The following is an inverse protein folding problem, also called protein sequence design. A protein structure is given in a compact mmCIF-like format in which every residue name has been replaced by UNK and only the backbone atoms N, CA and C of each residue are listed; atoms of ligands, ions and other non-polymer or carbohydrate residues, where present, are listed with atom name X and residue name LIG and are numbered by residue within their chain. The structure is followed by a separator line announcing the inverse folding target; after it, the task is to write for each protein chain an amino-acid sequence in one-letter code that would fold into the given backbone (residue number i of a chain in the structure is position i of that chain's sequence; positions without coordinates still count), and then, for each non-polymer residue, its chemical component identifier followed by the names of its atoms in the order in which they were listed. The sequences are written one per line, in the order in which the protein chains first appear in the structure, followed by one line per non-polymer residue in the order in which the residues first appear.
data_IF_228769107724
#
_entry.id   IF_228769107724
#
_cell.length_a   1.000
_cell.length_b   1.000
_cell.length_c   1.000
_cell.angle_alpha   90.00
_cell.angle_beta   90.00
_cell.angle_gamma   90.00
#
_symmetry.space_group_name_H-M   'P 1'
#
loop_
_entity.id
_entity.type
_entity.pdbx_description
1 polymer ?
#
# COMPACT_ATOMS: atom_id res chain seq x y z
N UNK A 1 -7.24 -39.25 22.02
CA UNK A 1 -7.25 -39.03 20.85
C UNK A 1 -5.91 -37.22 21.46
N UNK A 2 -4.90 -37.01 20.95
CA UNK A 2 -4.16 -35.73 21.19
C UNK A 2 -3.62 -35.15 20.26
N UNK A 3 -4.91 -34.14 20.45
CA UNK A 3 -4.71 -32.84 19.21
C UNK A 3 -3.18 -32.33 19.65
N UNK A 4 -2.25 -32.50 18.77
CA UNK A 4 -0.83 -31.69 18.06
C UNK A 4 -1.64 -30.35 18.09
N UNK A 5 -2.24 -29.39 18.10
CA UNK A 5 -1.42 -27.87 17.94
C UNK A 5 0.09 -28.13 17.16
N UNK A 6 -0.02 -27.98 16.04
CA UNK A 6 1.45 -27.41 15.09
C UNK A 6 1.58 -25.62 15.60
N UNK A 7 2.20 -25.35 16.77
CA UNK A 7 2.42 -23.92 16.87
C UNK A 7 3.49 -23.86 15.89
N UNK A 8 3.22 -22.94 14.98
CA UNK A 8 4.09 -22.53 13.94
C UNK A 8 5.08 -21.75 14.52
N UNK A 9 6.02 -21.78 14.81
CA UNK A 9 7.40 -21.23 15.61
C UNK A 9 7.76 -19.74 13.59
N UNK A 10 7.10 -18.18 14.30
CA UNK A 10 7.49 -17.41 13.40
C UNK A 10 9.05 -17.62 13.42
N UNK A 11 10.10 -17.55 12.42
CA UNK A 11 11.10 -17.54 12.18
C UNK A 11 11.82 -16.14 11.67
N UNK A 12 11.95 -15.45 13.17
CA UNK A 12 12.29 -13.85 12.69
C UNK A 12 13.98 -13.84 12.40
N UNK A 13 14.74 -13.51 11.43
CA UNK A 13 15.71 -13.29 11.53
C UNK A 13 16.05 -11.84 11.31
N UNK A 14 16.99 -11.03 12.22
CA UNK A 14 17.47 -10.13 11.33
C UNK A 14 18.88 -9.63 11.36
N UNK A 15 18.55 -9.60 10.09
CA UNK A 15 19.60 -9.53 8.90
C UNK A 15 20.07 -7.89 8.81
N UNK A 16 21.33 -7.71 9.18
CA UNK A 16 22.15 -6.31 9.21
C UNK A 16 22.01 -4.96 8.76
N UNK A 17 22.11 -3.95 9.55
CA UNK A 17 22.29 -2.77 9.46
C UNK A 17 23.17 -2.53 8.35
N UNK A 18 22.94 -1.56 7.63
CA UNK A 18 23.77 -0.78 6.87
C UNK A 18 23.37 0.63 7.08
N UNK A 19 24.30 0.80 7.61
CA UNK A 19 24.87 2.65 7.81
C UNK A 19 25.49 3.43 7.04
N UNK A 20 25.17 4.76 7.08
CA UNK A 20 25.81 5.65 6.00
C UNK A 20 24.79 7.06 6.31
N UNK A 21 25.44 7.94 7.24
CA UNK A 21 24.46 9.33 6.78
C UNK A 21 23.10 9.72 7.42
N UNK A 22 22.75 10.25 8.17
CA UNK A 22 21.64 11.15 8.68
C UNK A 22 20.19 11.13 7.96
N UNK A 23 19.85 10.05 7.37
CA UNK A 23 19.11 9.47 6.85
C UNK A 23 18.69 7.79 7.82
N UNK A 24 17.39 8.17 8.39
CA UNK A 24 17.33 7.19 9.58
C UNK A 24 17.65 5.93 8.93
N UNK A 25 18.06 4.94 10.04
CA UNK A 25 19.13 3.39 9.56
C UNK A 25 17.54 3.28 9.28
N UNK A 26 17.95 2.41 8.16
CA UNK A 26 17.03 1.50 7.26
C UNK A 26 16.68 -0.13 7.93
N UNK A 27 16.39 -0.75 8.23
CA UNK A 27 16.26 -2.04 9.02
C UNK A 27 15.63 -3.13 8.43
N UNK A 28 16.57 -4.57 8.08
CA UNK A 28 15.98 -5.35 7.35
C UNK A 28 15.62 -6.81 8.27
N UNK A 29 14.17 -7.34 8.17
CA UNK A 29 13.83 -8.19 8.35
C UNK A 29 12.77 -9.01 7.82
N UNK A 30 12.95 -10.71 8.60
CA UNK A 30 11.52 -11.38 7.74
C UNK A 30 10.92 -11.68 8.22
N UNK A 31 9.20 -12.04 7.58
CA UNK A 31 8.76 -12.71 8.59
C UNK A 31 8.20 -13.50 7.53
N UNK A 32 7.84 -15.30 7.62
CA UNK A 32 7.73 -16.00 7.14
C UNK A 32 8.10 -15.59 5.53
N UNK A 33 9.62 -15.72 5.47
CA UNK A 33 10.08 -15.63 3.60
C UNK A 33 9.70 -14.00 3.18
N UNK A 34 8.80 -13.46 3.65
CA UNK A 34 8.46 -11.86 3.53
C UNK A 34 9.60 -11.52 3.70
N UNK A 35 10.55 -10.36 2.85
CA UNK A 35 11.51 -9.86 3.82
C UNK A 35 10.85 -7.90 3.86
N UNK A 36 11.14 -7.61 4.80
CA UNK A 36 10.37 -6.17 5.17
C UNK A 36 11.66 -5.65 4.85
N UNK A 37 11.63 -4.28 5.02
CA UNK A 37 12.29 -2.93 4.79
C UNK A 37 11.42 -2.05 5.87
N UNK A 38 12.16 -1.74 7.40
CA UNK A 38 11.62 -0.59 8.01
C UNK A 38 12.65 0.49 8.41
N UNK A 39 11.82 1.68 8.27
CA UNK A 39 12.26 3.25 8.62
C UNK A 39 11.82 3.73 9.50
N UNK A 40 12.56 4.71 10.87
CA UNK A 40 11.62 5.06 11.60
C UNK A 40 11.67 6.65 11.34
N UNK A 41 10.84 7.69 11.34
CA UNK A 41 11.20 9.19 12.04
C UNK A 41 10.62 9.24 13.54
N UNK A 42 11.21 9.66 14.09
CA UNK A 42 10.79 9.99 15.65
C UNK A 42 10.20 8.94 16.64
N UNK A 43 9.07 9.17 17.63
CA UNK A 43 8.63 7.96 17.97
C UNK A 43 7.18 8.33 18.44
N UNK A 44 6.07 7.50 18.03
CA UNK A 44 4.45 7.81 17.55
C UNK A 44 4.37 7.84 16.45
N UNK A 45 3.05 8.41 16.06
CA UNK A 45 2.32 8.39 14.71
C UNK A 45 2.37 6.87 13.98
N UNK A 46 1.37 6.82 12.71
CA UNK A 46 1.05 5.91 12.11
C UNK A 46 2.28 5.17 11.70
N UNK A 47 1.59 3.69 11.86
CA UNK A 47 1.88 2.43 10.87
C UNK A 47 2.10 2.63 9.24
N UNK A 48 3.12 2.83 9.19
CA UNK A 48 2.76 3.03 7.12
C UNK A 48 3.11 1.42 6.80
N UNK A 49 2.31 0.80 5.78
CA UNK A 49 2.91 -0.12 5.65
C UNK A 49 2.78 -0.01 3.48
N UNK A 50 3.62 -0.37 3.15
CA UNK A 50 4.04 -0.26 1.91
C UNK A 50 4.15 -1.74 1.14
N UNK A 51 3.59 -1.91 0.22
CA UNK A 51 3.86 -2.80 -1.16
C UNK A 51 4.90 -2.56 -1.90
N UNK A 52 5.93 -2.93 -1.84
CA UNK A 52 6.87 -2.48 -3.35
C UNK A 52 7.06 -3.40 -4.17
N UNK A 53 7.53 -2.56 -5.17
CA UNK A 53 7.71 -3.43 -6.47
C UNK A 53 9.12 -4.54 -6.42
N UNK A 54 9.40 -5.88 -6.51
CA UNK A 54 10.62 -6.66 -6.01
C UNK A 54 11.44 -6.04 -6.86
N UNK A 55 12.87 -5.95 -6.61
CA UNK A 55 14.27 -5.95 -7.61
C UNK A 55 14.25 -4.38 -7.96
N UNK A 56 13.90 -3.64 -7.35
CA UNK A 56 14.22 -2.21 -7.49
C UNK A 56 15.43 -1.54 -6.62
N UNK A 57 16.28 -1.57 -7.14
CA UNK A 57 17.35 -1.09 -6.16
C UNK A 57 17.32 0.48 -5.48
N UNK A 58 17.46 0.67 -4.50
CA UNK A 58 17.24 1.85 -3.52
C UNK A 58 15.98 2.39 -3.56
N UNK A 59 14.67 1.72 -3.69
CA UNK A 59 13.49 2.42 -3.76
C UNK A 59 13.18 2.61 -3.06
N UNK A 60 13.18 1.89 -1.65
CA UNK A 60 12.97 2.50 -0.48
C UNK A 60 14.06 3.84 0.39
N UNK A 61 14.77 3.68 0.00
CA UNK A 61 15.57 4.84 0.48
C UNK A 61 15.32 6.00 -0.52
N UNK A 62 15.01 5.98 -1.90
CA UNK A 62 14.54 6.80 -2.06
C UNK A 62 13.36 7.70 -1.79
N UNK A 63 12.04 6.59 -1.56
CA UNK A 63 10.49 7.30 -0.95
C UNK A 63 10.83 7.75 0.51
N UNK A 64 12.04 7.16 1.25
CA UNK A 64 12.54 7.61 2.74
C UNK A 64 12.81 9.16 2.97
N UNK A 65 13.85 9.59 1.34
CA UNK A 65 14.01 10.72 1.30
C UNK A 65 13.09 11.56 0.94
N UNK A 66 12.06 11.20 0.10
CA UNK A 66 10.65 12.14 -0.01
C UNK A 66 9.85 12.26 1.08
N UNK A 67 9.80 11.15 1.55
CA UNK A 67 8.99 11.29 2.94
C UNK A 67 9.57 12.41 4.08
N UNK A 68 10.56 12.22 4.16
CA UNK A 68 11.62 13.25 5.12
C UNK A 68 11.40 15.06 4.10
N UNK A 69 11.52 14.80 3.19
CA UNK A 69 11.27 16.12 2.27
C UNK A 69 9.72 16.65 2.35
N UNK A 70 8.87 15.86 2.95
CA UNK A 70 7.45 16.50 2.80
C UNK A 70 6.63 16.21 3.59
N UNK A 71 7.19 15.37 5.42
CA UNK A 71 7.14 15.50 6.18
C UNK A 71 7.81 15.14 7.17
N UNK A 72 8.75 16.44 7.26
CA UNK A 72 9.89 15.83 8.21
C UNK A 72 9.50 15.87 9.86
N UNK A 73 8.90 16.77 9.78
CA UNK A 73 8.43 17.03 11.83
C UNK A 73 7.19 15.96 12.11
N UNK A 74 6.59 14.62 11.10
CA UNK A 74 6.19 13.88 11.41
C UNK A 74 6.36 12.34 11.85
N UNK A 75 6.14 12.39 13.15
CA UNK A 75 6.06 10.76 13.65
C UNK A 75 5.25 9.50 12.73
N UNK A 76 6.05 8.31 12.13
CA UNK A 76 6.09 7.42 12.18
C UNK A 76 6.60 6.25 11.81
N UNK A 77 6.23 4.87 11.62
CA UNK A 77 7.16 4.01 11.38
C UNK A 77 6.84 3.75 10.04
N UNK A 78 7.97 3.30 8.74
CA UNK A 78 7.50 2.75 7.68
C UNK A 78 7.96 1.46 7.42
N UNK A 79 6.61 0.25 7.12
CA UNK A 79 7.34 -1.08 7.08
C UNK A 79 7.06 -1.36 5.45
N UNK A 80 8.31 -1.35 4.79
CA UNK A 80 7.61 -1.47 2.72
C UNK A 80 8.16 -3.34 3.32
N UNK A 81 6.96 -3.99 2.73
CA UNK A 81 7.13 -5.55 2.02
C UNK A 81 7.24 -5.66 0.70
N UNK A 82 8.32 -6.45 0.33
CA UNK A 82 8.16 -7.12 -1.08
C UNK A 82 7.62 -8.83 -0.82
N UNK A 83 6.89 -8.97 -1.97
CA UNK A 83 6.01 -9.88 -2.35
C UNK A 83 7.07 -10.44 -3.38
N UNK A 84 6.71 -11.77 -3.87
CA UNK A 84 7.34 -13.28 -4.66
C UNK A 84 7.08 -12.29 -6.08
N UNK A 85 5.76 -12.53 -6.28
CA UNK A 85 5.07 -12.00 -7.73
C UNK A 85 4.58 -11.36 -7.81
N UNK A 86 4.68 -9.91 -8.59
CA UNK A 86 3.96 -8.84 -8.55
C UNK A 86 2.26 -9.37 -8.97
N UNK A 87 2.28 -9.87 -10.44
CA UNK A 87 1.23 -10.03 -10.80
C UNK A 87 0.06 -10.62 -10.27
N UNK A 88 0.56 -12.16 -9.07
CA UNK A 88 0.05 -13.09 -8.23
C UNK A 88 -0.40 -12.51 -7.13
N UNK A 89 0.61 -11.91 -6.56
CA UNK A 89 0.49 -11.88 -4.74
C UNK A 89 -0.13 -10.29 -4.86
N UNK A 90 -0.43 -9.59 -6.17
CA UNK A 90 -0.98 -8.14 -5.78
C UNK A 90 -2.68 -8.15 -6.45
N UNK A 91 -3.09 -8.88 -6.94
CA UNK A 91 -4.16 -8.70 -7.76
C UNK A 91 -5.78 -9.63 -6.91
N UNK A 92 -6.52 -9.22 -6.77
CA UNK A 92 -7.55 -9.29 -6.19
C UNK A 92 -8.26 -10.51 -6.82
N UNK A 93 -8.12 -11.20 -7.57
CA UNK A 93 -9.02 -12.00 -8.15
C UNK A 93 -8.03 -12.49 -9.53
N UNK A 94 -8.25 -13.84 -9.95
CA UNK A 94 -7.75 -14.73 -10.97
C UNK A 94 -7.96 -13.68 -12.64
N UNK A 95 -7.66 -12.90 -13.21
CA UNK A 95 -7.51 -12.61 -14.72
C UNK A 95 -6.87 -12.50 -15.29
N UNK A 96 -7.16 -12.93 -16.91
CA UNK A 96 -5.86 -12.82 -18.29
C UNK A 96 -5.23 -11.57 -18.00
N UNK A 97 -3.90 -11.75 -19.21
CA UNK A 97 -2.74 -10.81 -19.09
C UNK A 97 -3.75 -9.12 -19.49
N UNK A 98 -3.73 -8.14 -19.28
CA UNK A 98 -4.25 -6.61 -20.22
C UNK A 98 -2.73 -6.23 -20.52
N UNK A 99 -1.49 -6.26 -20.50
CA UNK A 99 -0.30 -6.14 -21.18
C UNK A 99 0.52 -7.12 -20.75
N UNK A 100 1.96 -7.30 -21.82
CA UNK A 100 2.79 -8.48 -21.32
C UNK A 100 2.17 -10.08 -21.85
N UNK A 101 2.52 -10.75 -21.55
CA UNK A 101 2.59 -12.10 -21.58
C UNK A 101 1.80 -12.44 -19.85
N UNK A 102 2.11 -12.28 -19.11
CA UNK A 102 1.91 -12.89 -17.81
C UNK A 102 0.38 -12.01 -17.11
N UNK A 103 -0.52 -13.24 -16.61
CA UNK A 103 -1.48 -12.77 -16.28
C UNK A 103 -1.81 -12.33 -15.00
N UNK A 104 -2.94 -12.66 -14.24
CA UNK A 104 -2.86 -12.30 -12.88
C UNK A 104 -4.00 -13.50 -11.71
N UNK A 105 -2.58 -14.09 -11.52
CA UNK A 105 -3.60 -14.84 -10.36
C UNK A 105 -4.46 -15.04 -9.25
N UNK A 106 -4.69 -13.66 -8.87
CA UNK A 106 -5.57 -13.56 -8.19
C UNK A 106 -5.19 -14.13 -6.15
N UNK A 107 -4.17 -14.30 -6.04
CA UNK A 107 -3.36 -14.48 -4.40
C UNK A 107 -3.53 -13.39 -3.62
N UNK A 108 -4.10 -12.46 -3.93
CA UNK A 108 -3.93 -11.03 -3.31
C UNK A 108 -4.75 -11.12 -1.90
N UNK A 109 -5.85 -12.33 -1.86
CA UNK A 109 -6.52 -12.25 -0.67
C UNK A 109 -5.63 -13.00 0.81
N UNK A 110 -4.05 -13.98 -0.10
CA UNK A 110 -3.34 -14.28 0.50
C UNK A 110 -2.57 -13.40 1.19
N UNK A 111 -1.51 -12.16 0.18
CA UNK A 111 -0.58 -11.52 0.82
C UNK A 111 -1.57 -10.82 1.96
N UNK A 112 -2.71 -10.11 1.78
CA UNK A 112 -3.79 -9.47 2.89
C UNK A 112 -3.64 -9.98 4.11
N UNK A 113 -4.47 -11.77 3.77
CA UNK A 113 -4.13 -12.55 5.69
C UNK A 113 -2.69 -12.64 6.09
N UNK A 114 -1.96 -12.68 5.44
CA UNK A 114 -0.53 -12.66 5.94
C UNK A 114 0.05 -10.74 6.58
N UNK A 115 -0.42 -10.17 5.94
CA UNK A 115 -0.42 -8.56 6.12
C UNK A 115 -0.81 -8.58 7.52
N UNK A 116 -2.14 -8.52 7.66
CA UNK A 116 -3.55 -8.45 8.48
C UNK A 116 -2.68 -9.28 9.86
N UNK A 117 -2.83 -10.81 9.35
CA UNK A 117 -2.85 -11.68 10.39
C UNK A 117 -1.47 -11.98 11.31
N UNK A 118 -0.49 -12.03 10.52
CA UNK A 118 1.08 -12.06 10.94
C UNK A 118 1.69 -10.98 10.93
N UNK A 119 2.02 -10.41 9.79
CA UNK A 119 2.67 -8.83 9.86
C UNK A 119 2.42 -8.00 10.67
N UNK A 120 1.18 -7.29 10.41
CA UNK A 120 0.86 -6.11 11.77
C UNK A 120 0.93 -6.65 13.19
N UNK A 121 0.30 -7.75 13.28
CA UNK A 121 0.42 -7.80 15.01
C UNK A 121 2.45 -8.43 14.82
N UNK A 122 3.00 -8.63 14.17
CA UNK A 122 4.87 -8.40 15.15
C UNK A 122 4.46 -7.59 14.71
N UNK A 123 4.97 -6.33 14.07
CA UNK A 123 5.24 -4.91 14.31
C UNK A 123 4.72 -4.58 15.23
N UNK A 124 3.29 -4.69 15.44
CA UNK A 124 2.73 -4.18 16.74
C UNK A 124 3.53 -4.68 18.05
N UNK A 125 3.85 -5.87 18.09
CA UNK A 125 4.29 -6.13 19.59
C UNK A 125 5.95 -5.95 19.31
N UNK A 126 6.57 -6.45 18.41
CA UNK A 126 8.39 -5.64 18.48
C UNK A 126 8.49 -4.38 18.70
N UNK A 127 7.76 -3.67 18.40
CA UNK A 127 8.08 -2.12 18.30
C UNK A 127 7.17 -1.08 18.93
N UNK A 128 6.10 -2.21 19.68
CA UNK A 128 5.14 -1.45 20.87
C UNK A 128 4.31 -0.41 20.12
N UNK A 129 3.62 -0.67 19.36
CA UNK A 129 2.77 0.14 18.21
C UNK A 129 1.44 -0.19 18.08
N UNK A 130 1.09 -1.10 18.71
CA UNK A 130 -0.43 -1.32 18.91
C UNK A 130 -1.82 -0.59 18.95
N UNK A 131 -1.61 0.34 19.60
CA UNK A 131 -2.74 1.33 19.35
C UNK A 131 -2.22 2.55 18.71
N UNK A 132 -1.41 2.17 17.64
CA UNK A 132 -1.26 3.76 16.43
C UNK A 132 -2.25 3.42 15.28
N UNK A 133 -2.23 3.85 14.76
CA UNK A 133 -2.91 4.11 13.21
C UNK A 133 -2.22 2.69 12.32
N UNK A 134 -2.79 1.63 11.50
CA UNK A 134 -2.28 1.60 10.44
C UNK A 134 -2.54 2.17 8.74
N UNK A 135 -1.85 2.37 8.29
CA UNK A 135 -2.01 2.94 7.21
C UNK A 135 -1.70 1.82 5.57
N UNK A 136 -2.38 1.53 4.84
CA UNK A 136 -1.47 0.43 4.02
C UNK A 136 -1.32 1.67 2.52
N UNK A 137 -0.06 1.62 1.35
CA UNK A 137 -0.02 2.22 0.42
C UNK A 137 0.71 1.49 -0.47
N UNK A 138 0.85 1.87 -1.66
CA UNK A 138 1.11 1.40 -2.99
C UNK A 138 0.98 1.64 -3.54
N UNK A 139 1.73 1.22 -5.50
CA UNK A 139 1.72 1.86 -6.96
C UNK A 139 1.14 1.45 -7.52
N UNK A 140 0.52 1.63 -8.59
CA UNK A 140 0.45 0.99 -9.49
C UNK A 140 -0.98 -0.58 -9.30
N UNK A 141 -0.31 -2.08 -9.63
CA UNK A 141 -1.46 -3.00 -8.79
C UNK A 141 -1.18 -3.15 -7.48
N UNK A 142 -0.16 -2.43 -6.40
CA UNK A 142 0.19 -2.50 -5.25
C UNK A 142 -0.92 -1.20 -4.63
N UNK A 143 -1.61 -0.57 -5.32
CA UNK A 143 -2.42 0.55 -5.51
C UNK A 143 -3.67 0.14 -5.51
N UNK A 144 -4.05 -0.55 -6.44
CA UNK A 144 -4.94 -1.56 -6.55
C UNK A 144 -5.06 -2.32 -5.28
N UNK A 145 -4.32 -2.88 -4.84
CA UNK A 145 -3.77 -3.92 -3.83
C UNK A 145 -5.02 -2.89 -2.48
N UNK A 146 -3.73 -2.07 -2.10
CA UNK A 146 -3.79 -1.69 -1.00
C UNK A 146 -5.00 -0.73 -1.06
N UNK A 147 -5.77 -0.54 -2.07
CA UNK A 147 -7.58 0.02 -2.06
C UNK A 147 -8.69 -0.84 -1.88
N UNK A 148 -8.27 -2.34 -2.75
CA UNK A 148 -8.98 -3.49 -2.26
C UNK A 148 -9.03 -4.03 -0.48
N UNK A 149 -7.58 -3.81 -0.27
CA UNK A 149 -7.76 -3.85 0.95
C UNK A 149 -8.68 -3.88 1.83
N UNK A 150 -9.14 -2.11 1.72
CA UNK A 150 -9.89 -1.43 2.87
C UNK A 150 -11.46 -1.76 2.61
N UNK A 151 -11.80 -2.50 1.07
CA UNK A 151 -13.09 -3.70 1.24
C UNK A 151 -13.15 -4.45 1.70
N UNK A 152 -12.20 -5.60 2.08
CA UNK A 152 -11.48 -6.82 2.55
C UNK A 152 -11.13 -6.88 4.55
N UNK A 153 -10.76 -5.94 4.63
CA UNK A 153 -9.95 -5.36 5.78
C UNK A 153 -10.66 -3.97 6.94
N UNK A 154 -10.83 -4.15 8.02
CA UNK A 154 -10.98 -3.17 8.67
C UNK A 154 -9.48 -2.81 9.56
N UNK A 155 -8.61 -3.35 9.13
CA UNK A 155 -6.94 -2.70 9.87
C UNK A 155 -6.77 -1.79 9.60
N UNK A 156 -6.55 -0.99 8.24
CA UNK A 156 -6.62 0.12 8.02
C UNK A 156 -7.15 1.20 7.79
N UNK A 157 -7.25 2.49 8.90
CA UNK A 157 -7.67 3.45 9.08
C UNK A 157 -7.32 4.57 7.71
N UNK A 158 -5.63 4.21 6.86
CA UNK A 158 -5.63 5.38 5.69
C UNK A 158 -4.97 4.18 4.45
N UNK A 159 -5.31 4.92 3.60
CA UNK A 159 -5.53 4.19 2.31
C UNK A 159 -4.36 5.22 1.52
N UNK A 160 -3.25 4.51 0.74
CA UNK A 160 -2.66 5.33 -0.64
C UNK A 160 -2.67 4.63 -1.67
N UNK A 161 -3.52 4.96 -2.54
CA UNK A 161 -3.63 4.86 -3.98
C UNK A 161 -2.86 5.15 -4.73
N UNK A 162 -1.68 5.04 -5.10
CA UNK A 162 -0.92 6.00 -6.10
C UNK A 162 -0.92 5.47 -7.80
N UNK A 163 -1.40 5.98 -8.50
CA UNK A 163 -1.20 5.41 -9.86
C UNK A 163 -2.29 4.07 -10.07
N UNK A 164 -3.06 3.41 -9.44
CA UNK A 164 -3.75 2.37 -9.17
C UNK A 164 -4.17 1.99 -10.41
N UNK A 165 -3.88 0.51 -10.61
CA UNK A 165 -4.36 -0.43 -11.67
C UNK A 165 -5.82 -0.23 -11.81
N UNK A 166 -6.60 0.63 -11.39
CA UNK A 166 -8.10 0.74 -11.46
C UNK A 166 -9.36 -0.05 -12.55
N UNK A 167 -8.04 0.27 -13.81
CA UNK A 167 -8.56 -0.90 -14.85
C UNK A 167 -8.85 -2.14 -14.51
N UNK A 168 -7.77 -2.82 -14.06
CA UNK A 168 -8.38 -4.26 -13.43
C UNK A 168 -9.72 -4.76 -13.68
N UNK A 169 -9.63 -6.12 -14.77
CA UNK A 169 -11.13 -6.48 -14.91
C UNK A 169 -12.05 -7.04 -13.81
N UNK A 170 -13.68 -6.12 -14.23
CA UNK A 170 -14.45 -6.44 -13.28
C UNK A 170 -14.10 -5.47 -11.62
N UNK A 171 -13.12 -4.93 -11.77
CA UNK A 171 -12.92 -3.84 -10.48
C UNK A 171 -14.55 -2.90 -9.96
N UNK A 172 -14.98 -2.21 -11.44
CA UNK A 172 -16.10 -1.50 -11.19
C UNK A 172 -17.41 -2.47 -10.71
N UNK A 173 -17.17 -3.60 -11.01
CA UNK A 173 -18.59 -4.34 -10.43
C UNK A 173 -18.45 -4.80 -9.34
N UNK A 174 -17.14 -4.99 -8.57
CA UNK A 174 -16.87 -5.24 -7.39
C UNK A 174 -17.32 -4.33 -6.85
N UNK A 175 -16.49 -2.70 -6.87
CA UNK A 175 -16.78 -1.72 -5.83
C UNK A 175 -18.42 -1.84 -5.71
N UNK A 176 -18.74 -1.62 -6.96
CA UNK A 176 -20.06 -1.75 -6.55
C UNK A 176 -21.23 -2.02 -6.20
N UNK A 177 -20.35 -3.54 -5.67
CA UNK A 177 -21.34 -4.43 -4.78
C UNK A 177 -20.80 -4.72 -3.46
N UNK A 178 -19.43 -3.87 -3.23
CA UNK A 178 -18.70 -4.17 -1.54
C UNK A 178 -18.96 -2.47 -1.04
N UNK A 179 -19.06 -2.87 0.51
CA UNK A 179 -18.62 -0.94 0.89
C UNK A 179 -17.35 -1.40 1.90
N UNK A 180 -16.76 -0.24 1.96
CA UNK A 180 -16.02 -0.41 3.39
C UNK A 180 -15.81 -0.94 4.90
N UNK A 181 -14.67 -1.77 4.86
CA UNK A 181 -15.17 -2.48 6.36
C UNK A 181 -15.13 -1.43 7.58
N UNK A 182 -14.28 -0.71 7.41
CA UNK A 182 -14.18 0.31 8.31
C UNK A 182 -13.89 1.81 8.16
N UNK A 183 -13.58 2.63 8.86
CA UNK A 183 -13.65 4.26 9.02
C UNK A 183 -12.36 4.55 8.63
N UNK A 184 -12.14 4.79 7.89
CA UNK A 184 -10.63 5.28 6.41
C UNK A 184 -10.34 6.79 5.70
N UNK A 185 -9.58 7.15 5.51
CA UNK A 185 -9.28 7.71 4.82
C UNK A 185 -8.25 7.82 3.38
N UNK A 186 -8.70 7.90 2.58
CA UNK A 186 -8.78 7.35 0.92
C UNK A 186 -7.89 8.56 0.12
N UNK A 187 -6.23 8.63 -0.21
CA UNK A 187 -6.25 9.27 -1.27
C UNK A 187 -5.80 8.51 -2.51
N UNK A 188 -6.06 9.04 -3.42
CA UNK A 188 -5.83 8.86 -4.68
C UNK A 188 -5.28 9.84 -5.58
N UNK A 189 -4.23 8.96 -6.46
CA UNK A 189 -3.99 9.57 -7.33
C UNK A 189 -3.18 9.31 -8.77
N UNK A 190 -3.72 9.97 -10.02
CA UNK A 190 -2.99 9.86 -11.38
C UNK A 190 -2.36 10.71 -11.83
N UNK A 191 -1.08 9.70 -12.66
CA UNK A 191 -0.93 10.98 -13.51
C UNK A 191 -1.67 11.48 -15.12
N UNK A 192 -1.79 12.45 -15.60
CA UNK A 192 -2.54 13.14 -16.77
C UNK A 192 -1.97 12.86 -17.66
N UNK A 193 -1.30 11.62 -17.84
CA UNK A 193 -0.83 10.95 -19.60
C UNK A 193 -1.32 9.49 -19.73
N UNK A 194 -1.69 9.40 -18.57
CA UNK A 194 -1.92 7.93 -17.68
C UNK A 194 -2.74 7.54 -18.67
N UNK A 195 -4.06 8.02 -19.18
CA UNK A 195 -5.53 8.00 -20.01
C UNK A 195 -5.34 8.06 -20.82
N UNK A 196 -3.91 8.59 -21.53
CA UNK A 196 -3.49 8.51 -22.93
C UNK A 196 -2.83 7.46 -23.61
N UNK A 197 -2.67 6.48 -22.41
CA UNK A 197 -2.00 5.09 -23.27
C UNK A 197 -2.81 4.40 -24.49
N UNK A 198 -2.12 3.52 -25.32
CA UNK A 198 -3.01 3.22 -26.34
C UNK A 198 -3.23 1.87 -26.08
N UNK A 199 -3.08 1.41 -24.98
CA UNK A 199 -3.65 0.32 -24.26
C UNK A 199 -5.42 0.75 -24.10
N UNK A 200 -6.62 0.25 -24.55
CA UNK A 200 -7.66 0.58 -24.69
C UNK A 200 -7.82 0.15 -23.34
N UNK A 201 -7.60 -0.85 -22.64
CA UNK A 201 -8.11 -1.44 -21.36
C UNK A 201 -7.36 -0.13 -20.40
N UNK A 202 -6.08 -0.16 -20.53
CA UNK A 202 -5.31 0.41 -19.78
C UNK A 202 -5.84 2.40 -19.45
N UNK A 203 -6.31 2.74 -20.51
CA UNK A 203 -6.76 4.14 -21.00
C UNK A 203 -7.61 4.04 -20.30
N UNK A 204 -8.63 3.32 -19.68
CA UNK A 204 -10.00 3.36 -19.00
C UNK A 204 -9.46 3.79 -17.39
N UNK A 205 -8.44 4.06 -16.35
CA UNK A 205 -7.88 4.27 -15.33
C UNK A 205 -8.54 5.61 -15.15
N UNK A 206 -8.03 6.39 -15.54
CA UNK A 206 -8.86 7.65 -15.76
C UNK A 206 -10.16 7.96 -14.97
N UNK A 207 -10.95 7.37 -15.76
CA UNK A 207 -12.15 7.51 -15.64
C UNK A 207 -13.00 6.11 -14.23
N UNK A 208 -12.13 5.34 -14.24
CA UNK A 208 -12.66 4.32 -13.23
C UNK A 208 -11.99 5.16 -12.32
N UNK A 209 -10.81 5.66 -12.03
CA UNK A 209 -10.29 6.65 -10.85
C UNK A 209 -11.10 7.49 -10.28
N UNK A 210 -11.91 8.38 -11.44
CA UNK A 210 -12.90 9.43 -11.03
C UNK A 210 -14.25 8.92 -10.54
N UNK A 211 -14.73 7.34 -11.38
CA UNK A 211 -15.84 6.91 -10.66
C UNK A 211 -15.46 6.22 -9.15
N UNK A 212 -14.10 5.87 -8.80
CA UNK A 212 -13.69 5.58 -7.70
C UNK A 212 -13.94 6.70 -6.23
N UNK A 213 -13.33 7.60 -6.53
CA UNK A 213 -13.62 8.14 -6.03
C UNK A 213 -15.01 8.75 -5.61
N UNK A 214 -15.93 9.41 -6.88
CA UNK A 214 -17.27 9.45 -6.31
C UNK A 214 -17.94 8.40 -5.58
N UNK A 215 -17.72 7.08 -5.48
CA UNK A 215 -18.02 5.90 -4.65
C UNK A 215 -17.56 6.19 -3.42
N UNK A 216 -16.05 6.54 -3.14
CA UNK A 216 -15.74 6.47 -1.76
C UNK A 216 -16.36 7.99 -1.15
N UNK A 217 -16.59 9.01 -1.76
CA UNK A 217 -17.38 9.98 -1.14
C UNK A 217 -19.08 9.99 -0.88
N UNK A 218 -19.31 9.05 -1.32
CA UNK A 218 -20.23 8.45 -1.07
C UNK A 218 -20.45 7.25 0.19
N UNK A 219 -19.66 6.73 0.36
CA UNK A 219 -19.38 5.75 1.35
C UNK A 219 -19.31 6.50 2.82
N UNK A 220 -20.23 6.12 4.11
CA UNK A 220 -20.36 6.44 5.22
C UNK A 220 -19.16 6.55 6.09
N UNK A 221 -18.24 5.20 6.16
CA UNK A 221 -16.99 4.65 6.39
C UNK A 221 -16.17 5.52 5.65
N UNK A 222 -16.23 6.45 5.03
CA UNK A 222 -14.59 6.98 4.32
C UNK A 222 -15.03 8.75 4.88
N UNK A 223 -14.06 8.88 5.74
CA UNK A 223 -14.05 9.99 6.68
C UNK A 223 -13.83 11.60 5.52
N UNK A 224 -12.94 11.16 4.93
CA UNK A 224 -12.10 11.99 3.55
C UNK A 224 -11.46 11.42 2.62
N UNK A 225 -11.58 11.57 1.21
CA UNK A 225 -11.21 11.49 0.04
C UNK A 225 -10.88 12.48 -0.78
N UNK A 226 -9.89 11.73 -1.54
CA UNK A 226 -9.12 13.15 -2.66
C UNK A 226 -8.75 12.31 -3.83
N UNK A 227 -8.86 13.21 -4.65
CA UNK A 227 -7.98 12.56 -6.26
C UNK A 227 -6.91 13.64 -6.49
N UNK A 228 -5.66 13.61 -6.83
CA UNK A 228 -4.61 14.20 -7.25
C UNK A 228 -4.57 14.06 -8.33
N UNK A 229 -4.33 14.58 -9.65
CA UNK A 229 -3.51 14.81 -10.61
C UNK A 229 -2.17 14.84 -10.62
N UNK A 230 -1.15 14.38 -11.04
CA UNK A 230 -0.09 14.38 -10.84
C UNK A 230 0.60 14.52 -12.46
N UNK A 231 1.62 15.78 -12.79
CA UNK A 231 2.02 15.91 -14.20
C UNK A 231 2.46 14.43 -14.32
N UNK A 232 2.91 14.07 -15.58
CA UNK A 232 3.44 12.51 -16.17
C UNK A 232 2.84 11.70 -16.46
N UNK A 233 3.32 10.44 -16.65
CA UNK A 233 2.60 9.23 -16.96
C UNK A 233 3.13 8.56 -15.58
N UNK A 234 2.49 7.15 -16.12
CA UNK A 234 2.92 6.39 -14.63
C UNK A 234 3.92 5.96 -14.12
N UNK A 235 4.92 6.07 -15.02
CA UNK A 235 6.72 6.03 -14.15
C UNK A 235 7.14 7.31 -13.59
N UNK A 236 6.38 8.51 -13.92
CA UNK A 236 7.21 9.79 -13.31
C UNK A 236 6.61 10.01 -11.72
N UNK A 237 7.78 10.05 -11.36
CA UNK A 237 7.75 10.41 -9.49
C UNK A 237 7.19 9.47 -8.87
N UNK A 238 6.87 7.92 -8.44
CA UNK A 238 6.29 7.12 -7.89
C UNK A 238 6.58 7.79 -6.17
N UNK A 239 7.79 7.62 -5.78
CA UNK A 239 8.13 7.80 -4.78
C UNK A 239 7.93 9.47 -3.78
N UNK A 240 7.86 10.51 -4.32
CA UNK A 240 7.09 11.74 -4.59
C UNK A 240 5.52 11.77 -4.23
N UNK A 241 5.01 11.21 -5.22
CA UNK A 241 3.32 10.58 -5.33
C UNK A 241 2.90 9.99 -3.82
N UNK A 242 3.65 8.91 -3.72
CA UNK A 242 3.69 8.16 -2.21
C UNK A 242 3.72 8.75 -1.70
N UNK A 243 4.67 9.50 -1.19
CA UNK A 243 5.14 11.08 -0.01
C UNK A 243 4.04 12.11 -0.09
N UNK A 244 3.64 12.51 -0.78
CA UNK A 244 2.65 13.56 -0.81
C UNK A 244 0.90 12.45 -0.15
N UNK A 245 1.22 11.68 -0.43
CA UNK A 245 -0.34 10.74 -0.68
C UNK A 245 0.07 10.89 1.25
N UNK A 246 1.50 10.28 2.01
CA UNK A 246 1.45 10.44 3.10
C UNK A 246 1.36 12.09 3.70
N UNK A 247 1.76 12.74 3.45
CA UNK A 247 1.31 14.05 3.33
C UNK A 247 0.34 14.57 3.76
N UNK A 248 -0.65 14.38 2.49
CA UNK A 248 -2.19 14.52 3.10
C UNK A 248 -2.45 13.59 3.76
N UNK A 249 -2.48 12.55 4.54
CA UNK A 249 -3.13 11.63 5.36
C UNK A 249 -2.63 12.60 6.52
N UNK A 250 -1.76 13.10 6.78
CA UNK A 250 -0.90 13.66 7.77
C UNK A 250 -2.10 15.13 8.39
N UNK A 251 -2.14 15.86 6.96
CA UNK A 251 -3.15 17.04 7.11
C UNK A 251 -4.58 16.64 7.47
N UNK A 252 -5.31 15.54 7.05
CA UNK A 252 -6.99 15.05 7.24
C UNK A 252 -6.97 15.39 8.63
N UNK A 253 -5.59 13.97 9.06
CA UNK A 253 -5.74 13.64 10.81
C UNK A 253 -5.08 14.55 11.63
N UNK A 254 -4.86 16.01 11.55
CA UNK A 254 -4.45 16.94 12.26
C UNK A 254 -5.97 18.27 11.94
N UNK A 255 -6.65 17.89 11.25
CA UNK A 255 -7.96 18.76 11.29
C UNK A 255 -7.73 19.67 10.79
N UNK A 256 -6.30 19.98 9.96
CA UNK A 256 -5.83 21.25 9.07
C UNK A 256 -6.87 21.33 7.73
#
# INVERSE_FOLDING_TARGET
MKNKEKKQMLTTELTKEKGGGSAGMIQDMSINGIELHLAQNGTGGPVIFWGMYPHQPNEVEHLWESLLELVPEQNFLLVAFQVENWNRDFSPWEASAVFGKEGFAGQGLKTLRWLTEECVPHIDRTFGVKDREHWLMGYSLAGLFALWAAYESDVFSGIVCCSGSLWFPDWDHYVRNHVIQSKCSVYLSLGGKEEKTKNKVMAAVGDRTRAQERLLQEDSLVESVVLEWNAGGHFADAGKRLAKGVKWMFGVKSGL
#
